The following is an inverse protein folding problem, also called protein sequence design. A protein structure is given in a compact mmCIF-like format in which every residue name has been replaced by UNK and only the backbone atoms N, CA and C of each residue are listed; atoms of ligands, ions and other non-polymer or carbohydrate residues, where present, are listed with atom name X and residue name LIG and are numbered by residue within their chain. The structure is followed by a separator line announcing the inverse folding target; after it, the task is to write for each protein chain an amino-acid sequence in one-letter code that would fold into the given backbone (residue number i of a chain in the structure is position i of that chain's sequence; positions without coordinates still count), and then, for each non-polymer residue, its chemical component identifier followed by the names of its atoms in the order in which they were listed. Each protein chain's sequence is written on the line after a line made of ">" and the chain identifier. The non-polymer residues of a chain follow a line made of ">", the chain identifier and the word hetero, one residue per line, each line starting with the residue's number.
data_IF_385911872737
#
_entry.id   IF_385911872737
#
_cell.length_a   1.000
_cell.length_b   1.000
_cell.length_c   1.000
_cell.angle_alpha   90.00
_cell.angle_beta   90.00
_cell.angle_gamma   90.00
#
_symmetry.space_group_name_H-M   'P 1'
#
loop_
_entity.id
_entity.type
_entity.pdbx_description
1 polymer ?
#
# COMPACT_ATOMS: atom_id res chain seq x y z
N UNK A 1 -11.33 -7.13 11.81
CA UNK A 1 -9.87 -7.44 10.82
C UNK A 1 -9.67 -6.11 10.19
N UNK A 2 -8.23 -6.44 10.57
CA UNK A 2 -7.38 -5.41 10.14
C UNK A 2 -6.81 -5.33 8.50
N UNK A 3 -6.45 -3.90 8.07
CA UNK A 3 -5.82 -4.11 6.15
C UNK A 3 -6.25 -2.99 6.53
N UNK A 4 -5.27 -2.42 4.83
CA UNK A 4 -5.35 -1.58 4.43
C UNK A 4 -6.24 -1.63 2.77
N UNK A 5 -7.15 -0.96 2.59
CA UNK A 5 -7.95 -0.88 1.49
C UNK A 5 -7.96 0.16 0.50
N UNK A 6 -7.78 0.18 -0.48
CA UNK A 6 -8.11 0.85 -1.45
C UNK A 6 -9.65 1.90 -1.13
N UNK A 7 -9.04 3.32 -1.68
CA UNK A 7 -10.30 3.91 -1.16
C UNK A 7 -10.97 4.38 -2.93
N UNK A 8 -11.69 3.49 -2.78
CA UNK A 8 -12.48 3.07 -4.04
C UNK A 8 -13.16 4.96 -4.43
N UNK A 9 -13.91 5.39 -3.34
CA UNK A 9 -14.42 6.72 -3.65
C UNK A 9 -13.90 7.51 -4.04
N UNK A 10 -12.71 7.62 -3.44
CA UNK A 10 -11.37 8.89 -3.92
C UNK A 10 -10.66 8.54 -5.46
N UNK A 11 -10.78 7.02 -5.60
CA UNK A 11 -10.90 6.83 -7.34
C UNK A 11 -11.91 7.39 -7.58
N UNK A 12 -12.90 6.87 -8.17
CA UNK A 12 -14.42 7.53 -8.21
C UNK A 12 -14.28 8.79 -8.94
N UNK A 13 -14.16 9.67 -7.60
CA UNK A 13 -13.85 11.14 -7.40
C UNK A 13 -12.70 11.67 -8.42
N UNK A 14 -11.35 11.20 -8.35
CA UNK A 14 -10.01 11.51 -9.18
C UNK A 14 -10.69 11.17 -10.69
N UNK A 15 -11.03 10.15 -10.73
CA UNK A 15 -11.69 9.62 -12.68
C UNK A 15 -12.60 10.69 -13.02
N UNK A 16 -13.26 11.08 -12.28
CA UNK A 16 -14.66 12.23 -12.35
C UNK A 16 -14.25 13.34 -12.59
N UNK A 17 -13.39 13.53 -11.85
CA UNK A 17 -12.40 15.37 -12.02
C UNK A 17 -11.82 15.40 -13.14
N UNK A 18 -10.71 14.37 -13.49
CA UNK A 18 -10.44 14.00 -14.93
C UNK A 18 -11.23 14.28 -16.23
N UNK A 19 -12.25 13.99 -16.14
CA UNK A 19 -13.29 13.95 -16.73
C UNK A 19 -13.65 12.51 -17.21
N UNK A 20 -13.42 11.46 -17.01
CA UNK A 20 -13.20 10.07 -17.61
C UNK A 20 -14.22 9.25 -17.40
N UNK A 21 -14.45 8.17 -18.37
CA UNK A 21 -15.81 7.32 -18.00
C UNK A 21 -14.57 5.88 -16.75
N UNK A 22 -15.49 5.30 -16.48
CA UNK A 22 -14.56 3.78 -16.18
C UNK A 22 -13.95 2.96 -16.89
N UNK A 23 -14.44 2.84 -18.36
CA UNK A 23 -13.95 2.70 -19.62
C UNK A 23 -12.88 2.95 -19.97
N UNK A 24 -12.48 4.22 -19.64
CA UNK A 24 -11.35 5.43 -20.45
C UNK A 24 -10.00 5.20 -19.64
N UNK A 25 -10.52 4.81 -17.58
CA UNK A 25 -10.01 4.66 -16.72
C UNK A 25 -8.98 3.22 -17.02
N UNK A 26 -9.34 2.15 -17.40
CA UNK A 26 -9.77 0.65 -17.34
C UNK A 26 -8.84 1.17 -18.38
N UNK A 27 -8.88 1.36 -20.20
CA UNK A 27 -7.75 1.58 -21.01
C UNK A 27 -6.95 1.88 -20.86
N UNK A 28 -6.39 2.91 -19.81
CA UNK A 28 -5.39 3.45 -19.50
C UNK A 28 -4.58 2.61 -18.42
N UNK A 29 -4.99 1.93 -18.09
CA UNK A 29 -4.73 0.67 -16.95
C UNK A 29 -4.27 -0.94 -17.52
N UNK A 30 -4.86 -1.01 -19.12
CA UNK A 30 -4.96 -2.57 -19.17
C UNK A 30 -5.84 -3.20 -18.84
N UNK A 31 -6.67 -2.91 -18.66
CA UNK A 31 -7.89 -4.00 -17.63
C UNK A 31 -8.79 -3.68 -17.75
N UNK A 32 -10.31 -3.79 -17.84
CA UNK A 32 -11.94 -3.93 -18.07
C UNK A 32 -12.83 -2.54 -17.40
N UNK A 33 -13.63 -2.15 -17.68
CA UNK A 33 -14.42 -0.93 -16.90
C UNK A 33 -15.03 -1.44 -15.41
N UNK A 34 -15.54 -3.14 -15.54
CA UNK A 34 -16.12 -3.83 -14.99
C UNK A 34 -15.40 -3.78 -13.04
N UNK A 35 -13.59 -4.12 -13.65
CA UNK A 35 -13.05 -4.44 -12.59
C UNK A 35 -12.72 -2.94 -11.79
N UNK A 36 -12.49 -1.88 -12.65
CA UNK A 36 -12.46 -0.54 -12.13
C UNK A 36 -13.95 0.01 -11.09
N UNK A 37 -15.28 -0.85 -11.68
CA UNK A 37 -16.45 -0.06 -10.73
C UNK A 37 -16.30 -1.10 -9.78
N UNK A 38 -15.95 -2.13 -9.52
CA UNK A 38 -15.51 -3.09 -8.30
C UNK A 38 -14.55 -2.63 -7.41
N UNK A 39 -13.42 -2.06 -8.29
CA UNK A 39 -12.44 -1.32 -6.87
C UNK A 39 -13.40 0.12 -6.50
N UNK A 40 -14.12 0.63 -6.90
CA UNK A 40 -14.82 2.28 -6.99
C UNK A 40 -15.85 1.57 -5.72
N UNK A 41 -16.40 0.82 -6.01
CA UNK A 41 -17.47 0.26 -4.90
C UNK A 41 -16.92 -0.60 -3.63
N UNK A 42 -16.15 -1.10 -3.91
CA UNK A 42 -15.44 -1.70 -2.37
C UNK A 42 -15.33 -3.44 -2.92
N UNK A 43 -16.12 -3.92 -3.43
CA UNK A 43 -16.27 -5.32 -4.15
C UNK A 43 -14.99 -5.87 -3.51
N UNK A 44 -14.12 -5.35 -5.05
CA UNK A 44 -12.98 -5.95 -5.45
C UNK A 44 -11.11 -5.21 -4.85
N UNK A 45 -10.58 -5.76 -4.06
CA UNK A 45 -9.37 -4.84 -3.98
C UNK A 45 -8.53 -5.11 -5.19
N UNK A 46 -7.83 -4.34 -5.67
CA UNK A 46 -6.54 -4.69 -6.43
C UNK A 46 -5.56 -5.07 -6.30
N UNK A 47 -4.91 -6.31 -6.74
CA UNK A 47 -3.11 -6.28 -6.68
C UNK A 47 -2.46 -5.56 -6.73
N UNK A 48 -1.43 -5.67 -5.46
CA UNK A 48 -0.79 -4.14 -5.19
C UNK A 48 0.01 -4.17 -6.29
N UNK A 49 0.65 -4.49 -7.55
CA UNK A 49 1.46 -3.56 -8.27
C UNK A 49 -0.10 -2.75 -9.54
N UNK A 50 -0.84 -2.70 -8.90
CA UNK A 50 -2.08 -1.74 -9.50
C UNK A 50 -2.25 -0.86 -8.76
N UNK A 51 -1.61 -0.75 -7.35
CA UNK A 51 -2.11 0.70 -6.47
C UNK A 51 -1.05 1.63 -6.98
N UNK A 52 0.31 1.53 -7.52
CA UNK A 52 1.15 2.69 -8.45
C UNK A 52 0.88 2.65 -9.51
N UNK A 53 0.04 2.06 -10.33
CA UNK A 53 -0.25 2.15 -11.69
C UNK A 53 -1.46 2.64 -11.22
N UNK A 54 -2.53 3.15 -10.93
CA UNK A 54 -3.69 3.84 -10.61
C UNK A 54 -3.01 5.07 -9.90
N UNK A 55 -2.31 4.83 -9.46
CA UNK A 55 -1.75 6.37 -8.78
C UNK A 55 -1.24 7.09 -10.04
N UNK A 56 -0.50 6.70 -10.57
CA UNK A 56 0.29 7.57 -11.34
C UNK A 56 -0.62 7.67 -12.82
N UNK A 57 -1.69 6.93 -12.99
CA UNK A 57 -2.24 7.77 -13.89
C UNK A 57 -3.45 8.32 -13.52
N UNK A 58 -3.97 8.31 -12.28
CA UNK A 58 -4.77 9.53 -11.46
C UNK A 58 -3.47 11.03 -11.22
N UNK A 59 -2.29 10.46 -11.03
CA UNK A 59 -1.53 11.36 -10.41
C UNK A 59 -1.79 12.50 -9.39
N UNK A 60 -1.31 11.26 -8.33
CA UNK A 60 -1.36 11.37 -6.90
C UNK A 60 -0.50 10.52 -6.83
N UNK A 61 -0.03 10.46 -5.33
CA UNK A 61 0.52 9.89 -4.69
C UNK A 61 0.10 8.49 -4.07
N UNK A 62 0.69 7.51 -4.47
CA UNK A 62 -0.08 6.17 -3.94
C UNK A 62 -0.51 5.99 -2.57
N UNK A 63 -0.13 6.48 -1.46
CA UNK A 63 -0.81 6.43 -0.29
C UNK A 63 -2.36 7.34 -0.28
N UNK A 64 -2.55 8.17 -1.07
CA UNK A 64 -3.56 8.71 -1.19
C UNK A 64 -4.70 8.22 -1.61
N UNK A 65 -4.78 7.14 -2.22
CA UNK A 65 -5.48 5.96 -2.75
C UNK A 65 -6.19 5.23 -1.70
N UNK A 66 -5.22 4.68 -0.51
CA UNK A 66 -5.27 4.21 0.77
C UNK A 66 -6.35 4.56 1.83
N UNK A 67 -6.91 3.75 2.41
CA UNK A 67 -7.99 3.79 3.85
C UNK A 67 -6.86 4.55 4.97
N UNK A 68 -5.63 5.48 4.80
CA UNK A 68 -4.49 5.16 6.18
C UNK A 68 -4.13 6.91 5.95
N UNK A 69 -3.57 7.25 7.11
CA UNK A 69 -3.03 8.31 7.05
C UNK A 69 -1.82 8.60 5.77
N UNK A 70 -1.75 9.01 5.12
CA UNK A 70 -0.24 9.42 4.02
C UNK A 70 0.66 10.08 4.84
N UNK A 71 0.81 10.83 6.07
CA UNK A 71 1.87 11.22 6.82
C UNK A 71 2.16 10.16 7.71
N UNK A 72 1.34 9.08 7.95
CA UNK A 72 1.63 7.89 9.22
C UNK A 72 1.33 6.86 9.00
N UNK A 73 1.68 6.17 7.83
CA UNK A 73 0.99 4.79 7.15
C UNK A 73 2.01 3.66 7.47
N UNK A 74 1.29 2.52 8.04
CA UNK A 74 1.67 1.42 8.48
C UNK A 74 2.48 0.83 7.32
N UNK A 75 3.52 -0.30 6.99
CA UNK A 75 3.91 -0.96 6.88
C UNK A 75 3.14 -2.07 5.50
N UNK A 76 2.38 -2.09 5.56
CA UNK A 76 1.09 -2.86 5.23
C UNK A 76 1.11 -1.82 3.69
N UNK A 77 0.67 -0.29 4.10
CA UNK A 77 0.40 0.57 3.23
C UNK A 77 1.37 0.68 2.65
N UNK A 78 2.80 0.62 2.94
CA UNK A 78 4.19 1.48 2.31
C UNK A 78 4.10 0.64 0.95
N UNK A 79 4.13 -0.71 1.45
CA UNK A 79 4.15 -1.88 0.49
C UNK A 79 3.04 -1.93 -0.63
N UNK A 80 1.86 -1.89 0.01
CA UNK A 80 1.07 -2.17 -1.26
C UNK A 80 1.62 -0.38 -2.29
N UNK A 81 1.05 0.44 -1.48
CA UNK A 81 2.01 1.79 -2.36
C UNK A 81 3.08 1.55 -3.32
N UNK A 82 4.22 0.72 -2.99
CA UNK A 82 5.39 0.03 -3.62
C UNK A 82 4.57 -0.64 -4.64
N UNK A 83 3.57 -1.15 -4.53
CA UNK A 83 3.07 -2.26 -5.63
C UNK A 83 4.01 -3.78 -5.44
N UNK A 84 4.38 -4.09 -4.20
CA UNK A 84 4.92 -5.11 -4.19
C UNK A 84 4.10 -6.01 -3.23
N UNK A 85 4.12 -7.47 -3.41
CA UNK A 85 3.85 -8.69 -2.84
C UNK A 85 4.74 -8.93 -1.42
N UNK A 86 4.65 -9.63 -0.44
CA UNK A 86 5.19 -9.97 0.65
C UNK A 86 6.39 -10.56 0.06
N UNK A 87 6.22 -11.58 -0.82
CA UNK A 87 7.39 -12.57 -1.36
C UNK A 87 8.38 -11.51 -2.30
N UNK A 88 8.08 -10.39 -2.65
CA UNK A 88 8.47 -9.18 -3.46
C UNK A 88 10.00 -8.34 -2.69
N UNK A 89 8.81 -8.28 -1.33
CA UNK A 89 9.62 -7.45 -0.33
C UNK A 89 10.80 -8.05 0.05
N UNK A 90 10.68 -9.74 0.61
CA UNK A 90 11.06 -10.38 1.07
C UNK A 90 12.62 -10.50 0.44
N UNK A 91 12.16 -10.91 -1.28
CA UNK A 91 13.67 -11.05 -2.32
C UNK A 91 14.29 -9.94 -2.27
N UNK A 92 13.67 -8.45 -2.28
CA UNK A 92 14.36 -7.53 -2.70
C UNK A 92 15.40 -7.04 -1.84
N UNK A 93 14.63 -7.18 -1.00
CA UNK A 93 15.39 -6.50 0.71
C UNK A 93 16.24 -7.32 1.06
N UNK A 94 16.01 -8.72 1.43
CA UNK A 94 17.04 -9.93 1.91
C UNK A 94 16.71 -10.41 3.22
N UNK A 95 15.23 -9.65 3.85
CA UNK A 95 14.78 -9.86 5.02
C UNK A 95 13.74 -11.13 4.74
N UNK A 96 13.65 -12.27 5.34
CA UNK A 96 13.29 -13.58 5.46
C UNK A 96 11.63 -13.39 5.40
N UNK A 97 11.36 -13.89 4.84
CA UNK A 97 9.47 -13.44 4.14
C UNK A 97 8.98 -13.68 5.85
N UNK A 98 9.04 -14.88 6.66
CA UNK A 98 8.27 -15.05 7.84
C UNK A 98 8.58 -13.64 8.86
N UNK A 99 10.11 -13.11 9.05
CA UNK A 99 10.43 -12.24 9.32
C UNK A 99 9.50 -10.44 9.34
N UNK A 100 9.57 -10.86 7.72
CA UNK A 100 8.97 -9.55 7.24
C UNK A 100 7.54 -9.29 7.85
N UNK A 101 6.80 -10.55 7.23
CA UNK A 101 5.55 -11.24 7.49
C UNK A 101 5.19 -10.85 8.83
N UNK A 102 5.86 -10.43 9.90
CA UNK A 102 5.27 -10.53 11.32
C UNK A 102 5.75 -9.05 11.68
N UNK A 103 6.72 -8.12 10.81
CA UNK A 103 6.93 -6.98 10.87
C UNK A 103 5.82 -6.09 10.32
N UNK A 104 5.61 -6.24 9.44
CA UNK A 104 4.18 -6.31 8.70
C UNK A 104 2.79 -6.28 9.29
N UNK A 105 2.52 -7.66 10.01
CA UNK A 105 1.97 -7.97 11.26
C UNK A 105 1.67 -7.12 12.60
N UNK A 106 2.74 -6.40 12.76
CA UNK A 106 3.17 -5.83 14.20
C UNK A 106 2.99 -6.77 15.30
N UNK A 107 3.70 -7.86 14.95
CA UNK A 107 4.08 -8.76 15.57
C UNK A 107 5.44 -9.03 16.25
N UNK A 108 6.56 -7.94 15.84
CA UNK A 108 7.78 -7.86 16.08
C UNK A 108 7.69 -7.07 17.77
N UNK A 109 8.34 -6.92 19.08
CA UNK A 109 8.43 -6.19 19.63
C UNK A 109 9.63 -5.29 19.48
N UNK A 110 9.80 -4.40 20.01
CA UNK A 110 10.79 -3.27 19.90
C UNK A 110 10.98 -3.04 18.63
N UNK A 111 12.37 -2.38 18.05
CA UNK A 111 12.92 -1.82 17.11
C UNK A 111 13.78 -2.98 16.59
N UNK A 112 13.70 -3.50 15.00
CA UNK A 112 14.18 -4.40 14.39
C UNK A 112 15.59 -3.78 14.32
N UNK A 113 16.67 -4.95 14.11
CA UNK A 113 17.96 -4.43 13.54
C UNK A 113 18.30 -3.08 12.51
N UNK A 114 19.30 -2.30 13.01
CA UNK A 114 19.25 -1.04 12.03
C UNK A 114 19.28 -1.70 10.36
N UNK A 115 20.14 -2.46 10.40
CA UNK A 115 20.11 -3.25 8.87
C UNK A 115 18.88 -3.47 7.97
N UNK A 116 18.02 -4.06 9.23
CA UNK A 116 16.77 -4.42 8.51
C UNK A 116 16.25 -3.31 8.35
N UNK A 117 15.71 -2.06 8.67
CA UNK A 117 15.46 -0.83 8.49
C UNK A 117 15.78 -0.49 7.51
N UNK A 118 17.07 -0.22 7.20
CA UNK A 118 17.86 0.09 5.88
C UNK A 118 17.42 -0.46 4.64
N UNK A 119 17.12 -1.56 4.67
CA UNK A 119 16.87 -2.59 4.06
C UNK A 119 15.44 -2.86 3.22
N UNK A 120 14.36 -2.15 3.90
CA UNK A 120 13.30 -1.91 4.44
C UNK A 120 13.05 -0.44 3.45
N UNK A 121 13.56 0.19 3.76
CA UNK A 121 13.20 1.26 3.68
C UNK A 121 13.97 2.10 2.46
N UNK A 122 15.00 1.66 1.77
CA UNK A 122 15.32 1.05 0.50
C UNK A 122 14.91 0.73 -0.69
N UNK A 123 14.18 -0.64 -0.13
CA UNK A 123 12.74 -1.14 -0.94
C UNK A 123 11.46 0.01 -1.27
N UNK A 124 11.42 0.11 -0.09
CA UNK A 124 9.84 1.42 -0.33
C UNK A 124 10.41 2.53 -0.73
N UNK A 125 11.43 3.37 -0.98
CA UNK A 125 11.84 4.35 -1.41
C UNK A 125 11.48 5.50 -0.42
N UNK A 126 11.53 5.42 1.01
CA UNK A 126 11.42 6.15 1.93
C UNK A 126 12.44 6.72 2.81
N UNK A 127 12.65 7.72 3.65
CA UNK A 127 13.25 7.60 4.49
C UNK A 127 13.34 6.63 5.87
N UNK A 128 14.92 6.34 6.16
CA UNK A 128 14.77 5.52 7.37
C UNK A 128 13.55 5.98 9.07
N UNK A 129 13.31 6.65 8.87
CA UNK A 129 12.51 7.85 10.32
C UNK A 129 11.33 7.61 9.87
N UNK A 130 10.60 7.54 8.40
CA UNK A 130 9.34 6.76 8.10
C UNK A 130 8.96 5.26 7.99
N UNK A 131 9.91 4.83 8.16
CA UNK A 131 9.97 3.52 8.31
C UNK A 131 9.96 3.19 9.35
N UNK A 132 10.58 3.49 10.57
CA UNK A 132 10.48 3.50 11.40
C UNK A 132 9.30 3.40 12.09
N UNK A 133 8.59 4.65 11.80
CA UNK A 133 7.23 5.47 12.21
C UNK A 133 6.43 4.27 11.60
N UNK A 134 6.35 3.94 10.79
CA UNK A 134 5.30 3.01 9.89
C UNK A 134 5.48 1.45 10.85
N UNK A 135 6.81 0.77 11.55
CA UNK A 135 6.35 -0.07 12.15
C UNK A 135 6.08 0.15 13.13
N UNK A 136 6.13 1.18 14.27
CA UNK A 136 5.37 1.49 15.19
C UNK A 136 3.82 1.71 15.06
N UNK A 137 3.92 1.91 13.87
CA UNK A 137 1.88 2.13 13.23
C UNK A 137 1.48 0.84 13.27
N UNK A 138 2.52 -0.07 12.82
CA UNK A 138 1.77 -1.31 12.21
C UNK A 138 1.79 -2.30 14.14
N UNK A 139 2.63 -2.01 15.00
CA UNK A 139 2.34 -2.55 16.46
C UNK A 139 1.07 -2.12 16.81
N UNK A 140 1.30 -0.46 16.93
CA UNK A 140 -0.18 0.00 17.40
C UNK A 140 -1.07 -0.63 16.98
N UNK A 141 -1.47 -0.70 15.61
CA UNK A 141 -2.38 -0.98 14.91
C UNK A 141 -2.94 -2.48 15.29
N UNK A 142 -2.08 -3.16 15.75
CA UNK A 142 -2.08 -4.94 16.07
C UNK A 142 -2.92 -4.92 17.76
N UNK A 143 -2.16 -4.02 18.31
CA UNK A 143 -2.58 -4.08 19.30
C UNK A 143 -4.40 -3.65 20.25
N UNK A 144 -4.47 -2.32 18.96
CA UNK A 144 -6.09 -1.82 18.99
C UNK A 144 -6.53 -2.80 17.79
N UNK A 145 -6.31 -3.89 17.34
CA UNK A 145 -7.06 -4.68 16.31
C UNK A 145 -7.37 -4.24 15.22
N UNK A 146 -6.72 -3.22 14.86
CA UNK A 146 -6.87 -2.49 13.72
C UNK A 146 -5.78 -3.73 12.67
#
# INVERSE_FOLDING_TARGET
>A
MSGVRLRGDRVAELRKAAGWLQADLAAELGTRDRRVGEWERGEQQPQPRSVPELAAVLQVDPLELLDVDPDDPPLLALRLAAGLTLTEVADASGVPYSTYRRLEGGLVRGAPAASVVKALAAVFQVAAAKLRRALQRSQMDHRTGR
#
